data_IF_539883282915
#
_entry.id   IF_539883282915
#
_cell.length_a   1.000
_cell.length_b   1.000
_cell.length_c   1.000
_cell.angle_alpha   90.00
_cell.angle_beta   90.00
_cell.angle_gamma   90.00
#
_symmetry.space_group_name_H-M   'P 1'
#
loop_
_entity.id
_entity.type
_entity.pdbx_description
1 polymer ?
#
# COMPACT_ATOMS: atom_id res chain seq x y z
N UNK A 1 -9.28 18.36 -6.36
CA UNK A 1 -10.50 18.07 -6.45
C UNK A 1 -11.46 19.38 -7.08
N UNK A 2 -11.22 20.42 -6.53
CA UNK A 2 -12.35 21.61 -7.14
C UNK A 2 -12.35 21.57 -8.71
N UNK A 3 -11.28 21.45 -9.21
CA UNK A 3 -11.11 21.52 -11.03
C UNK A 3 -11.69 19.85 -11.34
N UNK A 4 -11.09 18.86 -10.62
CA UNK A 4 -11.78 17.66 -11.53
C UNK A 4 -12.94 16.87 -10.94
N UNK A 5 -13.96 17.86 -9.92
CA UNK A 5 -14.94 17.28 -9.27
C UNK A 5 -14.95 15.49 -9.13
N UNK A 6 -13.87 15.60 -8.40
CA UNK A 6 -13.68 14.51 -7.61
C UNK A 6 -14.03 14.22 -6.40
N UNK A 7 -14.23 13.80 -5.66
CA UNK A 7 -14.25 13.70 -3.84
C UNK A 7 -12.65 13.79 -3.39
N UNK A 8 -12.53 14.28 -2.26
CA UNK A 8 -11.32 14.15 -1.76
C UNK A 8 -10.67 12.42 -1.17
N UNK A 9 -11.86 11.46 -0.95
CA UNK A 9 -11.62 10.57 -0.38
C UNK A 9 -11.03 9.45 -1.55
N UNK A 10 -11.21 9.69 -3.24
CA UNK A 10 -10.60 8.55 -3.99
C UNK A 10 -9.57 9.12 -4.71
N UNK A 11 -8.63 10.52 -4.41
CA UNK A 11 -7.24 10.44 -4.05
C UNK A 11 -6.33 9.85 -2.76
N UNK A 12 -5.55 8.79 -3.48
CA UNK A 12 -4.94 8.62 -1.86
C UNK A 12 -3.08 9.07 -2.39
N UNK A 13 -2.47 9.50 -1.93
CA UNK A 13 -1.66 9.86 -1.72
C UNK A 13 -0.01 9.20 -0.75
N UNK A 14 0.72 8.23 -2.11
CA UNK A 14 1.85 7.59 -1.38
C UNK A 14 2.81 8.70 -0.46
N UNK A 15 3.39 8.31 0.34
CA UNK A 15 4.98 8.86 1.21
C UNK A 15 5.68 7.84 0.86
N UNK A 16 7.02 8.11 0.48
CA UNK A 16 8.25 7.27 1.48
C UNK A 16 8.90 7.01 2.59
N UNK A 17 9.17 6.65 3.75
CA UNK A 17 9.44 6.76 4.95
C UNK A 17 10.73 8.02 5.00
N UNK A 18 11.14 7.96 4.00
CA UNK A 18 12.57 9.19 4.10
C UNK A 18 12.00 10.57 3.85
N UNK A 19 10.84 10.58 3.77
CA UNK A 19 9.84 12.18 3.81
C UNK A 19 10.12 12.73 5.64
N UNK A 20 9.99 11.48 6.43
CA UNK A 20 10.43 12.09 7.89
C UNK A 20 11.67 12.50 8.36
N UNK A 21 12.50 11.83 7.39
CA UNK A 21 14.02 12.36 7.40
C UNK A 21 14.10 13.82 7.90
N UNK A 22 14.46 14.52 8.91
CA UNK A 22 14.78 15.88 9.15
C UNK A 22 14.13 16.90 9.34
N UNK A 23 12.74 16.47 9.23
CA UNK A 23 11.72 17.33 9.40
C UNK A 23 10.62 16.78 9.75
N UNK A 24 10.48 15.71 10.81
CA UNK A 24 8.86 15.30 11.53
C UNK A 24 7.78 15.60 11.56
N UNK A 25 8.03 16.95 12.65
CA UNK A 25 6.59 17.52 13.09
C UNK A 25 6.18 18.24 11.75
N UNK A 26 6.81 19.07 10.81
CA UNK A 26 6.51 19.95 9.55
C UNK A 26 5.64 19.06 8.72
N UNK A 27 6.34 17.32 8.47
CA UNK A 27 5.42 16.50 7.37
C UNK A 27 4.47 15.99 7.88
N UNK A 28 4.31 16.02 9.57
CA UNK A 28 2.89 15.29 10.09
C UNK A 28 1.60 16.41 9.88
N UNK A 29 2.27 17.76 10.12
CA UNK A 29 1.71 18.57 9.89
C UNK A 29 0.59 18.89 8.65
N UNK A 30 1.73 18.67 7.65
CA UNK A 30 1.22 18.72 5.91
C UNK A 30 0.00 17.66 6.02
N UNK A 31 0.60 16.13 6.92
CA UNK A 31 0.16 15.21 6.32
C UNK A 31 -1.85 15.06 7.05
N UNK A 32 -1.65 15.45 8.19
CA UNK A 32 -3.13 16.07 9.07
C UNK A 32 -3.95 17.32 8.17
N UNK A 33 -3.10 18.08 7.70
CA UNK A 33 -3.88 19.15 6.36
C UNK A 33 -4.36 18.14 5.53
N UNK A 34 -3.75 17.47 4.67
CA UNK A 34 -3.89 16.90 3.60
C UNK A 34 -5.53 15.73 4.04
N UNK A 35 -5.46 14.98 5.45
CA UNK A 35 -6.55 13.77 5.45
C UNK A 35 -7.49 14.62 6.02
N UNK A 36 -7.43 16.21 6.80
CA UNK A 36 -8.57 16.73 6.91
C UNK A 36 -9.33 17.12 5.92
N UNK A 37 -9.10 17.09 4.32
CA UNK A 37 -9.36 17.41 3.19
C UNK A 37 -10.08 16.05 2.91
N UNK A 38 -10.05 14.83 3.70
CA UNK A 38 -10.81 13.61 3.01
C UNK A 38 -10.04 13.03 2.08
N UNK A 39 -8.34 13.70 1.97
CA UNK A 39 -6.91 12.67 1.06
C UNK A 39 -6.80 11.53 2.38
N UNK A 40 -6.83 10.56 0.94
CA UNK A 40 -6.04 9.11 1.97
C UNK A 40 -4.51 9.24 1.76
N UNK A 41 -3.65 8.70 2.70
CA UNK A 41 -2.68 8.48 2.77
C UNK A 41 -1.49 7.41 2.88
N UNK A 42 -0.91 6.99 1.75
CA UNK A 42 -0.27 4.97 2.43
C UNK A 42 1.44 5.27 2.54
N UNK A 43 2.11 4.66 3.28
CA UNK A 43 3.09 4.66 3.56
C UNK A 43 3.35 3.54 1.88
N UNK A 44 4.69 4.48 1.67
CA UNK A 44 5.27 3.27 0.94
C UNK A 44 6.59 3.00 0.99
N UNK A 45 7.20 2.23 0.55
CA UNK A 45 8.41 1.38 0.93
C UNK A 45 8.40 0.78 2.56
N UNK A 46 7.60 0.24 2.72
CA UNK A 46 7.73 -0.09 4.27
C UNK A 46 8.76 -1.04 4.44
N UNK A 47 9.50 -0.77 5.24
CA UNK A 47 10.53 -2.04 5.89
C UNK A 47 12.41 -2.09 5.01
N UNK A 48 12.04 -1.21 4.09
CA UNK A 48 13.18 -1.27 3.64
C UNK A 48 14.05 0.07 4.19
N UNK A 49 13.74 0.73 5.50
CA UNK A 49 15.07 1.92 5.71
C UNK A 49 14.35 2.25 7.25
N UNK A 50 14.64 3.23 7.57
CA UNK A 50 14.24 3.67 8.88
C UNK A 50 12.54 3.80 8.88
N UNK A 51 12.13 2.22 9.27
CA UNK A 51 11.46 1.92 9.96
C UNK A 51 10.85 2.47 11.02
N UNK A 52 10.45 3.80 11.52
CA UNK A 52 10.12 3.97 12.78
C UNK A 52 8.23 4.15 12.87
N UNK A 53 8.30 2.42 13.84
CA UNK A 53 7.08 2.51 14.27
C UNK A 53 6.45 3.72 15.09
N UNK A 54 7.24 4.69 15.63
CA UNK A 54 6.84 5.78 16.05
C UNK A 54 6.08 6.99 15.47
N UNK A 55 6.28 6.81 14.28
CA UNK A 55 5.76 7.49 12.93
C UNK A 55 4.28 7.03 12.67
N UNK A 56 4.18 5.60 12.92
CA UNK A 56 2.86 4.96 12.43
C UNK A 56 2.17 5.08 13.48
N UNK A 57 2.84 5.29 14.87
CA UNK A 57 2.05 5.55 16.14
C UNK A 57 1.38 7.47 16.02
N UNK A 58 1.93 7.87 15.51
CA UNK A 58 1.97 9.58 15.78
C UNK A 58 1.05 10.30 14.35
N UNK A 59 0.59 9.34 13.17
CA UNK A 59 0.05 9.67 12.44
C UNK A 59 -1.10 8.02 12.19
N UNK A 60 -2.01 8.47 11.76
CA UNK A 60 -3.40 7.79 11.37
C UNK A 60 -3.51 8.04 9.78
N UNK A 61 -2.39 6.62 9.33
CA UNK A 61 -2.06 6.03 7.58
C UNK A 61 -3.30 5.07 7.27
N UNK A 62 -3.83 5.14 6.34
CA UNK A 62 -4.88 4.46 5.64
C UNK A 62 -4.28 3.34 5.55
N UNK A 63 -2.91 2.99 4.70
CA UNK A 63 -2.73 1.99 4.25
C UNK A 63 -0.80 1.70 4.39
N UNK A 64 -0.54 0.96 4.73
CA UNK A 64 0.85 -0.19 4.30
C UNK A 64 1.15 -0.70 3.38
N UNK A 65 2.46 0.13 2.38
CA UNK A 65 3.04 -1.04 1.08
C UNK A 65 4.19 -1.69 1.16
N UNK A 66 3.57 -2.80 1.66
CA UNK A 66 4.79 -3.74 1.81
C UNK A 66 6.24 -3.94 0.30
N UNK A 67 6.73 -3.59 0.37
CA UNK A 67 7.78 -3.49 -0.88
C UNK A 67 8.29 -4.74 -1.80
N UNK A 68 8.44 -4.86 -2.86
CA UNK A 68 8.46 -5.89 -3.32
C UNK A 68 9.77 -6.77 -3.09
N UNK A 69 10.81 -6.25 -2.40
CA UNK A 69 11.88 -7.04 -2.40
C UNK A 69 11.38 -8.21 -1.33
N UNK A 70 10.44 -7.96 0.00
CA UNK A 70 10.19 -9.05 0.74
C UNK A 70 9.00 -9.63 0.45
N UNK A 71 8.60 -9.21 -1.03
CA UNK A 71 7.39 -10.40 -1.76
C UNK A 71 8.36 -11.35 -2.35
N UNK A 72 9.43 -10.86 -2.98
CA UNK A 72 10.30 -11.46 -3.45
C UNK A 72 11.13 -12.75 -2.96
N UNK A 73 11.74 -12.32 -2.00
CA UNK A 73 12.16 -13.02 -0.76
C UNK A 73 11.09 -14.03 -0.10
N UNK A 74 9.72 -14.23 -0.73
CA UNK A 74 9.03 -15.27 0.07
C UNK A 74 9.58 -16.61 -0.93
N UNK A 75 9.80 -16.01 -1.86
CA UNK A 75 9.75 -17.35 -3.10
C UNK A 75 11.58 -18.05 -2.65
N UNK A 76 12.10 -17.59 -1.79
CA UNK A 76 13.33 -18.03 -1.54
C UNK A 76 13.54 -19.17 0.10
N UNK A 77 12.16 -18.50 1.14
CA UNK A 77 11.83 -19.17 2.21
C UNK A 77 12.47 -18.43 2.64
N UNK A 78 12.43 -18.88 4.56
CA UNK A 78 13.16 -18.23 5.41
C UNK A 78 12.30 -17.14 6.14
N UNK A 79 12.89 -16.18 6.55
CA UNK A 79 12.34 -15.02 7.42
C UNK A 79 11.23 -14.03 6.52
N UNK A 80 10.87 -14.14 5.68
CA UNK A 80 10.33 -13.10 4.71
C UNK A 80 8.72 -13.52 5.71
N UNK A 81 8.32 -15.04 5.44
CA UNK A 81 6.97 -14.74 6.38
C UNK A 81 6.57 -14.49 7.42
N UNK A 82 7.58 -14.55 7.87
CA UNK A 82 7.54 -14.01 9.51
C UNK A 82 7.78 -12.81 9.52
N UNK A 83 8.26 -11.31 8.60
CA UNK A 83 8.24 -10.13 8.38
C UNK A 83 7.24 -9.90 7.75
N UNK A 84 6.46 -10.44 6.75
CA UNK A 84 5.00 -9.89 5.92
C UNK A 84 4.17 -9.86 7.45
N UNK A 85 3.96 -11.39 8.48
CA UNK A 85 2.69 -11.56 9.09
C UNK A 85 3.04 -10.48 10.48
N UNK A 86 3.86 -9.92 10.54
CA UNK A 86 4.58 -8.80 11.82
C UNK A 86 4.04 -7.54 11.18
N UNK A 87 4.39 -7.31 10.04
CA UNK A 87 3.43 -5.87 9.32
C UNK A 87 1.95 -6.13 9.31
N UNK A 88 1.64 -6.76 8.84
CA UNK A 88 0.30 -7.33 8.78
C UNK A 88 -0.28 -7.16 10.06
N UNK A 89 0.04 -8.01 10.80
CA UNK A 89 -0.51 -8.13 12.26
C UNK A 89 -0.30 -6.07 12.44
N UNK A 90 0.75 -5.67 12.76
CA UNK A 90 0.53 -4.27 12.72
C UNK A 90 -0.36 -3.39 12.43
N UNK A 91 -1.00 -3.48 10.43
CA UNK A 91 -1.31 -2.73 10.18
C UNK A 91 -2.57 -3.33 10.64
N UNK A 92 -3.35 -4.22 11.03
CA UNK A 92 -4.65 -4.51 11.57
C UNK A 92 -4.77 -3.88 12.68
N UNK A 93 -3.52 -4.30 13.81
CA UNK A 93 -3.83 -3.42 15.00
C UNK A 93 -3.83 -2.32 15.04
N UNK A 94 -3.48 -1.28 14.17
CA UNK A 94 -3.66 0.30 14.26
C UNK A 94 -4.46 0.45 12.78
N UNK A 95 -5.46 -0.27 12.33
CA UNK A 95 -6.94 -0.43 11.44
C UNK A 95 -6.44 0.35 10.19
N UNK A 96 -5.13 -0.27 9.78
CA UNK A 96 -4.59 -0.01 8.49
C UNK A 96 -4.67 -0.71 7.35
N UNK A 97 -4.76 -0.75 6.07
CA UNK A 97 -4.65 -1.74 5.32
C UNK A 97 -3.59 -2.11 4.76
N UNK A 98 -3.50 -3.13 4.17
CA UNK A 98 -1.70 -3.46 3.42
C UNK A 98 -2.02 -3.83 2.06
N UNK A 99 -1.45 -3.56 1.18
CA UNK A 99 -0.76 -3.74 -0.72
C UNK A 99 0.74 -4.10 -0.05
N UNK A 100 0.60 -5.56 -1.15
CA UNK A 100 2.08 -5.84 -1.46
C UNK A 100 2.01 -5.90 -2.89
N UNK A 101 3.37 -5.52 -3.01
CA UNK A 101 3.98 -4.71 -4.43
C UNK A 101 4.79 -6.10 -5.54
N UNK A 102 4.63 -6.02 -6.37
CA UNK A 102 5.63 -7.07 -7.11
C UNK A 102 5.05 -8.08 -7.50
N UNK A 103 3.85 -8.41 -6.84
CA UNK A 103 3.17 -9.80 -7.20
C UNK A 103 2.95 -10.22 -8.40
N UNK A 104 3.63 -11.73 -8.62
CA UNK A 104 4.01 -11.94 -9.80
C UNK A 104 2.73 -13.16 -10.91
N UNK A 105 2.96 -13.93 -9.72
CA UNK A 105 2.40 -15.51 -9.28
C UNK A 105 1.19 -15.57 -8.59
N UNK A 106 0.37 -16.76 -9.11
CA UNK A 106 -0.82 -16.90 -8.13
C UNK A 106 0.01 -17.42 -6.96
N UNK A 107 0.75 -18.15 -6.77
CA UNK A 107 1.78 -18.80 -5.24
C UNK A 107 1.90 -17.86 -4.52
N UNK A 108 2.99 -16.42 -4.86
CA UNK A 108 2.81 -15.60 -4.47
C UNK A 108 1.11 -14.80 -3.29
N UNK A 109 0.40 -14.74 -4.52
CA UNK A 109 -0.82 -14.10 -4.02
C UNK A 109 -1.28 -15.18 -2.83
N UNK A 110 -1.35 -16.05 -3.07
CA UNK A 110 -1.86 -17.13 -1.69
C UNK A 110 -0.64 -17.05 -0.71
N UNK A 111 0.10 -17.36 -0.67
CA UNK A 111 0.94 -17.02 0.51
C UNK A 111 0.85 -15.12 1.12
N UNK A 112 0.69 -14.23 0.07
CA UNK A 112 0.32 -12.77 1.05
C UNK A 112 -0.81 -13.41 1.77
N UNK A 113 -2.16 -13.38 0.93
CA UNK A 113 -3.30 -13.95 1.93
C UNK A 113 -2.97 -14.76 2.75
N UNK A 114 -2.24 -15.76 2.84
CA UNK A 114 -2.48 -17.08 4.12
C UNK A 114 -1.05 -15.90 4.94
N UNK A 115 -0.70 -14.71 4.95
CA UNK A 115 -0.24 -14.05 6.03
C UNK A 115 -0.59 -12.90 6.14
N UNK A 116 -2.26 -12.82 5.72
CA UNK A 116 -3.09 -11.42 6.13
C UNK A 116 -3.00 -9.86 4.95
N UNK A 117 -2.39 -10.17 4.17
CA UNK A 117 -2.34 -9.36 3.57
C UNK A 117 -3.75 -8.73 2.72
N UNK A 118 -4.06 -7.75 3.06
CA UNK A 118 -5.51 -7.17 2.16
C UNK A 118 -5.86 -7.14 0.85
N UNK A 119 -4.69 -6.68 0.15
CA UNK A 119 -4.72 -6.37 -1.42
C UNK A 119 -3.08 -6.74 -2.26
N UNK A 120 -3.12 -6.94 -3.19
CA UNK A 120 -1.95 -6.96 -4.08
C UNK A 120 -2.07 -6.27 -5.51
N UNK A 121 -0.61 -5.60 -5.68
CA UNK A 121 -0.11 -4.99 -7.21
C UNK A 121 1.01 -5.56 -7.90
N UNK A 122 0.98 -6.00 -9.00
CA UNK A 122 1.75 -6.42 -9.80
C UNK A 122 1.46 -7.17 -10.72
N UNK A 123 2.05 -7.76 -11.54
CA UNK A 123 1.80 -8.53 -12.98
C UNK A 123 1.27 -9.27 -13.54
N UNK A 124 0.52 -10.21 -11.80
CA UNK A 124 -0.05 -11.34 -11.94
C UNK A 124 -1.48 -10.65 -12.24
N UNK A 125 -1.99 -8.77 -11.63
CA UNK A 125 -2.93 -8.43 -12.34
C UNK A 125 -3.14 -8.14 -13.48
N UNK A 126 -1.88 -6.60 -14.19
CA UNK A 126 -1.93 -6.48 -14.91
C UNK A 126 -0.25 -5.84 -14.81
N UNK A 127 0.32 -5.26 -16.11
CA UNK A 127 1.46 -4.40 -16.09
C UNK A 127 0.98 -3.39 -16.42
N UNK A 128 1.80 -1.93 -16.21
CA UNK A 128 1.72 -1.00 -15.89
C UNK A 128 1.02 -0.63 -17.36
N UNK A 129 -0.20 0.69 -17.39
CA UNK A 129 -0.75 0.82 -18.91
C UNK A 129 -0.95 2.07 -19.28
N UNK A 130 -0.93 2.35 -20.25
CA UNK A 130 -1.58 4.08 -20.44
C UNK A 130 -2.62 4.10 -19.77
N UNK A 131 -3.03 5.42 -19.28
CA UNK A 131 -4.20 5.83 -19.14
C UNK A 131 -5.45 5.53 -19.96
N UNK A 132 -5.36 5.78 -21.07
CA UNK A 132 -6.42 5.56 -22.44
C UNK A 132 -6.70 4.09 -22.29
N UNK A 133 -5.92 3.19 -21.59
CA UNK A 133 -6.26 1.50 -21.82
C UNK A 133 -7.28 0.85 -20.36
N UNK A 134 -7.23 1.99 -19.27
CA UNK A 134 -7.33 1.90 -18.07
C UNK A 134 -8.56 1.15 -17.90
N UNK A 135 -9.64 2.02 -18.86
CA UNK A 135 -11.07 1.69 -18.76
C UNK A 135 -11.58 0.47 -19.34
N UNK A 136 -11.00 0.19 -20.31
CA UNK A 136 -10.84 -1.14 -20.88
C UNK A 136 -10.32 -2.90 -20.13
N UNK A 137 -8.95 -2.23 -19.45
CA UNK A 137 -9.08 -3.28 -18.12
C UNK A 137 -9.69 -3.73 -17.09
N UNK A 138 -10.60 -2.31 -16.76
CA UNK A 138 -11.42 -2.40 -15.38
C UNK A 138 -12.65 -3.07 -15.85
N UNK A 139 -13.33 -3.29 -17.37
CA UNK A 139 -14.38 -3.85 -17.94
C UNK A 139 -13.75 -5.43 -18.12
N UNK A 140 -12.55 -5.41 -18.23
CA UNK A 140 -12.02 -7.36 -17.91
C UNK A 140 -11.92 -8.32 -17.23
N UNK A 141 -11.42 -7.08 -15.44
CA UNK A 141 -11.01 -7.74 -14.62
C UNK A 141 -12.37 -8.33 -14.02
N UNK A 142 -12.18 -9.59 -13.28
CA UNK A 142 -13.18 -10.09 -12.47
C UNK A 142 -13.50 -10.01 -11.20
N UNK A 143 -15.03 -9.53 -10.55
CA UNK A 143 -15.39 -9.04 -9.82
C UNK A 143 -14.30 -9.21 -8.39
N UNK A 144 -13.82 -10.31 -8.27
CA UNK A 144 -13.16 -11.11 -7.13
C UNK A 144 -11.53 -10.78 -7.46
N UNK A 145 -11.49 -10.34 -8.82
CA UNK A 145 -9.61 -9.71 -8.75
C UNK A 145 -10.31 -8.31 -8.73
N UNK A 146 -11.06 -6.98 -8.52
CA UNK A 146 -11.32 -6.03 -8.69
C UNK A 146 -11.38 -5.33 -6.93
N UNK A 147 -11.78 -6.75 -6.18
CA UNK A 147 -11.65 -6.13 -4.41
C UNK A 147 -10.01 -6.21 -3.86
N UNK A 148 -9.04 -6.66 -4.89
CA UNK A 148 -7.97 -6.54 -4.38
C UNK A 148 -7.20 -5.50 -5.13
N UNK A 149 -7.50 -4.66 -6.37
CA UNK A 149 -7.25 -3.73 -6.45
C UNK A 149 -7.48 -2.35 -6.12
N UNK A 150 -6.27 -1.58 -4.87
CA UNK A 150 -6.62 -0.29 -4.54
C UNK A 150 -6.92 0.28 -5.59
N UNK A 151 -8.15 1.16 -5.64
CA UNK A 151 -8.56 2.39 -6.56
C UNK A 151 -8.50 3.65 -6.31
#
# INVERSE_FOLDING_TARGET
MANSGLPASRLELEITESVFIGNVERTLKILHSLQSLGVRVALDDFGTGYSSLSYLRSFPFDKIKIDQSFVRALEEGGSAHAIIRAITTLAEALGMETLAEGVETQELSDALKAEGCDMIQGYLISRPIPGGDVQRLLGTLQPQTAAVIAA
#
